data_IF_465476154134
#
_entry.id   IF_465476154134
#
_cell.length_a   1.000
_cell.length_b   1.000
_cell.length_c   1.000
_cell.angle_alpha   90.00
_cell.angle_beta   90.00
_cell.angle_gamma   90.00
#
_symmetry.space_group_name_H-M   'P 1'
#
loop_
_entity.id
_entity.type
_entity.pdbx_description
1 polymer ?
#
# COMPACT_ATOMS: atom_id res chain seq x y z
N UNK A 1 -14.92 4.67 3.45
CA UNK A 1 -14.18 5.79 2.68
C UNK A 1 -13.94 7.34 3.32
N UNK A 2 -12.99 7.89 3.66
CA UNK A 2 -12.84 9.55 4.36
C UNK A 2 -13.80 10.37 4.05
N UNK A 3 -14.28 11.02 4.75
CA UNK A 3 -15.24 12.03 3.92
C UNK A 3 -14.78 12.96 3.28
N UNK A 4 -13.30 13.47 3.58
CA UNK A 4 -12.66 14.64 3.50
C UNK A 4 -11.29 14.96 4.15
N UNK A 5 -10.46 15.52 3.30
CA UNK A 5 -8.49 15.24 3.89
C UNK A 5 -8.70 15.77 5.07
N UNK A 6 -9.51 16.33 6.35
CA UNK A 6 -9.53 16.71 7.58
C UNK A 6 -9.39 15.57 8.28
N UNK A 7 -10.43 14.59 7.75
CA UNK A 7 -10.42 13.60 8.71
C UNK A 7 -9.80 12.52 8.38
N UNK A 8 -9.20 12.33 7.04
CA UNK A 8 -8.03 11.67 7.10
C UNK A 8 -6.94 12.39 7.66
N UNK A 9 -6.43 13.76 7.62
CA UNK A 9 -5.57 13.95 8.72
C UNK A 9 -5.39 13.47 10.16
N UNK A 10 -6.93 13.72 10.83
CA UNK A 10 -6.90 13.56 11.73
C UNK A 10 -6.62 12.26 12.56
N UNK A 11 -7.16 11.13 11.56
CA UNK A 11 -7.06 9.34 11.71
C UNK A 11 -6.09 9.44 11.87
N UNK A 12 -4.83 9.95 11.13
CA UNK A 12 -3.87 9.76 10.75
C UNK A 12 -2.57 10.17 12.01
N UNK A 13 -3.20 11.27 12.46
CA UNK A 13 -2.46 12.09 13.85
C UNK A 13 -3.18 11.34 14.96
N UNK A 14 -4.41 10.53 15.13
CA UNK A 14 -4.80 9.60 16.30
C UNK A 14 -4.06 8.61 16.20
N UNK A 15 -3.78 7.73 15.15
CA UNK A 15 -2.97 6.81 15.34
C UNK A 15 -1.64 6.26 15.76
N UNK A 16 -0.76 7.92 15.12
CA UNK A 16 0.27 8.48 15.59
C UNK A 16 0.90 8.55 16.84
N UNK A 17 -0.65 9.43 17.76
CA UNK A 17 -0.33 9.42 19.05
C UNK A 17 -0.39 7.94 19.51
N UNK A 18 -1.49 7.44 19.07
CA UNK A 18 -1.90 5.69 20.03
C UNK A 18 -0.39 5.32 19.95
N UNK A 19 0.53 4.96 18.69
CA UNK A 19 1.24 3.96 18.74
C UNK A 19 3.03 4.54 18.96
N UNK A 20 3.09 5.84 18.94
CA UNK A 20 4.17 6.81 19.29
C UNK A 20 5.07 6.18 18.23
N UNK A 21 4.56 6.26 16.80
CA UNK A 21 5.33 6.00 15.76
C UNK A 21 4.61 8.17 14.60
N UNK A 22 5.81 8.16 13.86
CA UNK A 22 5.59 9.54 13.14
C UNK A 22 4.15 9.61 12.02
N UNK A 23 3.64 10.45 12.19
CA UNK A 23 2.03 10.56 11.39
C UNK A 23 2.36 9.99 9.45
N UNK A 24 3.48 10.75 9.01
CA UNK A 24 4.24 10.32 7.89
C UNK A 24 4.42 9.20 7.67
N UNK A 25 4.92 8.47 8.40
CA UNK A 25 4.54 6.80 8.33
C UNK A 25 3.71 6.14 8.36
N UNK A 26 2.96 6.95 9.24
CA UNK A 26 1.13 5.83 9.34
C UNK A 26 0.86 6.19 8.11
N UNK A 27 0.69 7.22 7.12
CA UNK A 27 0.31 8.09 6.24
C UNK A 27 0.85 7.11 4.88
N UNK A 28 2.48 6.44 5.06
CA UNK A 28 3.19 5.92 3.79
C UNK A 28 2.73 4.64 4.47
N UNK A 29 1.95 4.03 5.26
CA UNK A 29 1.77 1.88 5.52
C UNK A 29 -0.12 2.44 4.85
N UNK A 30 -0.42 3.37 5.02
CA UNK A 30 -2.08 3.37 4.61
C UNK A 30 -1.82 3.24 3.38
N UNK A 31 -1.65 4.67 2.60
CA UNK A 31 -0.94 4.55 1.18
C UNK A 31 -0.54 2.97 0.51
N UNK A 32 0.55 2.29 1.28
CA UNK A 32 0.83 0.91 0.85
C UNK A 32 -0.19 0.02 0.90
N UNK A 33 -0.91 -0.15 1.72
CA UNK A 33 -2.15 -1.06 2.48
C UNK A 33 -3.50 -0.98 1.23
N UNK A 34 -3.27 0.64 0.51
CA UNK A 34 -4.82 1.06 -0.70
C UNK A 34 -4.25 -0.02 -1.51
N UNK A 35 -2.41 0.21 -1.99
CA UNK A 35 -2.16 -0.20 -3.33
C UNK A 35 -2.59 -1.78 -3.04
N UNK A 36 -2.15 -2.59 -1.95
CA UNK A 36 -1.90 -3.47 -2.28
C UNK A 36 -3.56 -4.07 -2.15
N UNK A 37 -4.68 -3.77 -1.80
CA UNK A 37 -5.93 -3.76 -1.87
C UNK A 37 -6.66 -3.63 -2.95
N UNK A 38 -6.34 -2.77 -4.03
CA UNK A 38 -6.38 -2.47 -5.24
C UNK A 38 -5.83 -3.55 -6.12
N UNK A 39 -4.39 -4.06 -5.94
CA UNK A 39 -3.98 -5.30 -6.13
C UNK A 39 -4.64 -6.70 -6.33
N UNK A 40 -4.57 -6.73 -4.83
CA UNK A 40 -5.56 -7.75 -4.59
C UNK A 40 -6.95 -8.18 -5.54
N UNK A 41 -7.47 -7.25 -5.36
CA UNK A 41 -8.89 -7.26 -6.68
C UNK A 41 -8.52 -6.79 -7.59
N UNK A 42 -7.54 -6.74 -8.61
CA UNK A 42 -7.38 -6.58 -9.68
C UNK A 42 -7.21 -7.97 -10.54
N UNK A 43 -6.87 -8.01 -11.79
CA UNK A 43 -7.03 -8.90 -12.75
C UNK A 43 -5.46 -9.30 -12.50
N UNK A 44 -4.85 -8.49 -11.84
CA UNK A 44 -2.77 -8.87 -11.43
C UNK A 44 -2.98 -9.38 -10.39
N UNK A 45 -4.00 -9.89 -9.69
CA UNK A 45 -3.93 -10.41 -8.09
C UNK A 45 -2.60 -11.34 -7.99
N UNK A 46 -2.64 -12.47 -8.61
CA UNK A 46 -2.04 -13.68 -8.96
C UNK A 46 -0.53 -13.45 -9.66
N UNK A 47 0.00 -12.15 -9.72
CA UNK A 47 0.43 -12.13 -10.97
C UNK A 47 1.96 -10.83 -10.04
N UNK A 48 1.57 -10.13 -9.05
CA UNK A 48 1.89 -9.46 -8.29
C UNK A 48 2.15 -10.43 -6.91
N UNK A 49 3.70 -10.92 -6.28
CA UNK A 49 4.47 -11.10 -5.15
C UNK A 49 4.75 -10.42 -4.25
N UNK A 50 4.42 -10.30 -3.29
CA UNK A 50 4.77 -9.46 -2.03
C UNK A 50 5.83 -10.23 -1.35
N UNK A 51 7.03 -9.64 -1.23
CA UNK A 51 7.71 -9.72 -0.45
C UNK A 51 9.10 -9.05 0.59
N UNK A 52 9.67 -9.08 1.48
CA UNK A 52 11.23 -8.26 1.54
C UNK A 52 10.75 -8.02 3.24
N UNK A 53 11.26 -6.59 3.61
CA UNK A 53 10.92 -6.36 5.19
C UNK A 53 9.57 -6.01 5.08
N UNK A 54 8.43 -5.14 3.82
CA UNK A 54 7.46 -5.03 4.15
C UNK A 54 6.70 -5.96 5.02
N UNK A 55 6.60 -7.09 4.50
CA UNK A 55 6.09 -8.57 4.11
C UNK A 55 6.34 -8.09 5.97
N UNK A 56 7.51 -9.01 6.40
CA UNK A 56 8.21 -9.47 8.02
C UNK A 56 7.57 -8.29 8.68
N UNK A 57 7.89 -6.86 8.62
CA UNK A 57 7.26 -5.75 8.89
C UNK A 57 5.65 -5.79 9.79
N UNK A 58 4.62 -6.75 8.53
CA UNK A 58 3.38 -6.83 8.47
C UNK A 58 2.84 -8.13 9.79
N UNK A 59 3.82 -8.75 9.80
CA UNK A 59 3.59 -9.82 11.08
C UNK A 59 4.33 -9.78 12.31
N UNK A 60 5.15 -8.83 12.41
CA UNK A 60 6.05 -8.14 13.53
C UNK A 60 5.44 -7.08 14.27
N UNK A 61 4.69 -5.89 13.75
CA UNK A 61 3.90 -4.92 14.67
C UNK A 61 4.80 -3.64 13.76
N UNK A 62 4.14 -2.43 13.63
CA UNK A 62 4.07 -1.25 13.61
C UNK A 62 5.44 -0.71 13.86
N UNK A 63 5.56 -0.84 14.87
CA UNK A 63 6.42 -0.18 16.35
C UNK A 63 7.70 -0.36 15.89
N UNK A 64 7.83 -2.05 15.42
CA UNK A 64 9.38 -2.50 15.14
C UNK A 64 10.02 -2.68 14.01
N UNK A 65 9.53 -1.83 13.42
CA UNK A 65 9.77 -1.91 11.92
C UNK A 65 11.46 -0.81 11.33
N UNK A 66 12.30 -1.34 10.48
CA UNK A 66 13.28 -0.91 10.03
C UNK A 66 13.03 0.26 8.42
N UNK A 67 12.40 -0.39 7.95
CA UNK A 67 12.24 -0.76 6.34
C UNK A 67 10.81 -0.15 6.14
N UNK A 68 10.61 1.04 5.11
CA UNK A 68 9.33 0.90 4.88
C UNK A 68 9.18 1.12 3.12
N UNK A 69 9.99 0.43 2.49
CA UNK A 69 9.68 0.14 1.00
C UNK A 69 8.99 -1.36 0.95
N UNK A 70 7.96 -1.27 -0.47
CA UNK A 70 7.47 -2.59 -0.71
C UNK A 70 8.24 -3.18 -1.79
N UNK A 71 8.99 -4.16 -1.35
CA UNK A 71 9.25 -5.53 -2.19
C UNK A 71 8.39 -5.99 -2.95
N UNK A 72 8.34 -5.98 -4.44
CA UNK A 72 7.43 -7.22 -5.46
C UNK A 72 8.21 -7.69 -6.48
N UNK A 73 7.32 -8.76 -7.00
CA UNK A 73 7.89 -9.36 -8.05
C UNK A 73 6.56 -9.17 -9.03
N UNK A 74 6.80 -8.89 -9.94
CA UNK A 74 5.72 -9.06 -10.60
C UNK A 74 6.25 -10.76 -11.73
N UNK A 75 5.16 -10.88 -12.38
CA UNK A 75 5.13 -12.37 -13.00
C UNK A 75 4.53 -12.41 -14.06
N UNK A 76 4.54 -13.31 -15.44
CA UNK A 76 3.65 -13.21 -16.37
C UNK A 76 3.61 -12.19 -17.41
N UNK A 77 4.26 -11.37 -17.16
CA UNK A 77 4.30 -9.78 -18.04
C UNK A 77 5.67 -9.37 -18.16
N UNK A 78 6.01 -8.86 -19.51
CA UNK A 78 7.10 -8.28 -19.73
C UNK A 78 7.61 -7.35 -19.02
N UNK A 79 8.61 -6.94 -18.17
CA UNK A 79 9.11 -6.28 -17.06
C UNK A 79 9.88 -4.60 -18.39
N UNK A 80 8.47 -3.90 -18.55
CA UNK A 80 9.08 -2.60 -19.44
C UNK A 80 8.52 -1.67 -18.62
N UNK A 81 9.25 -0.33 -19.18
CA UNK A 81 8.31 0.91 -17.99
C UNK A 81 6.86 1.16 -18.75
N UNK A 82 6.63 1.03 -19.73
CA UNK A 82 4.73 1.44 -20.44
C UNK A 82 4.08 0.26 -19.97
N UNK A 83 4.82 -0.80 -19.69
CA UNK A 83 3.88 -2.16 -19.31
C UNK A 83 3.46 -1.71 -17.93
N UNK A 84 4.24 -1.42 -17.07
CA UNK A 84 4.19 -1.11 -15.82
C UNK A 84 3.40 0.20 -15.42
N UNK A 85 3.76 1.06 -16.37
CA UNK A 85 2.38 2.22 -15.93
C UNK A 85 1.24 1.43 -16.80
N UNK A 86 0.40 1.23 -17.39
CA UNK A 86 -0.33 0.37 -17.69
C UNK A 86 -0.64 -0.22 -17.08
N UNK A 87 -0.26 -0.75 -16.23
CA UNK A 87 -0.45 -1.92 -15.53
C UNK A 87 -1.16 -1.18 -14.32
N UNK A 88 -0.49 -0.43 -13.67
CA UNK A 88 -0.97 0.53 -12.34
C UNK A 88 -1.70 1.40 -12.98
N UNK A 89 -1.96 1.83 -13.80
CA UNK A 89 -3.50 2.71 -14.53
C UNK A 89 -5.02 1.89 -13.75
N UNK A 90 -4.54 0.23 -15.07
CA UNK A 90 -5.89 -0.41 -14.91
C UNK A 90 -5.77 -0.71 -13.22
N UNK A 91 -5.07 -0.89 -12.20
CA UNK A 91 -5.35 -1.21 -11.28
C UNK A 91 -5.89 -0.07 -9.90
N UNK A 92 -5.49 1.20 -10.54
CA UNK A 92 -5.74 2.20 -9.81
C UNK A 92 -6.73 3.28 -10.38
N UNK A 93 -7.33 3.09 -11.59
CA UNK A 93 -8.73 3.67 -12.50
C UNK A 93 -9.69 2.87 -12.12
N UNK A 94 -9.27 1.62 -11.41
CA UNK A 94 -10.54 0.33 -11.15
C UNK A 94 -11.63 0.66 -10.22
N UNK A 95 -12.87 0.81 -10.37
CA UNK A 95 -13.88 1.35 -9.39
C UNK A 95 -13.95 0.36 -8.71
N UNK A 96 -13.22 0.59 -7.53
CA UNK A 96 -13.24 0.41 -6.03
C UNK A 96 -14.85 0.91 -5.59
N UNK A 97 -16.19 -0.16 -5.47
CA UNK A 97 -17.66 0.20 -4.91
C UNK A 97 -16.85 0.05 -3.59
N UNK A 98 -17.02 0.80 -2.75
CA UNK A 98 -16.23 0.85 -1.38
C UNK A 98 -17.41 2.12 -0.69
#
# INVERSE_FOLDING_TARGET
>A
MFSNANSFKAKIKNISKDKGIPAQQVQQHYLIEQVLKLISTSSYRDSFIVKGGYLIGQMIGLDKRTTMDLDVTLKGTEMSRENLIEIFEEILCSKTDG
#
